data_IF_521853824808
#
_entry.id   IF_521853824808
#
_cell.length_a   1.000
_cell.length_b   1.000
_cell.length_c   1.000
_cell.angle_alpha   90.00
_cell.angle_beta   90.00
_cell.angle_gamma   90.00
#
_symmetry.space_group_name_H-M   'P 1'
#
loop_
_entity.id
_entity.type
_entity.pdbx_description
1 polymer ?
#
# COMPACT_ATOMS: atom_id res chain seq x y z
N UNK A 1 -4.14 -15.94 15.53
CA UNK A 1 -4.26 -15.05 14.22
C UNK A 1 -2.77 -14.05 14.05
N UNK A 2 -1.90 -14.53 13.11
CA UNK A 2 -0.97 -13.21 13.45
C UNK A 2 -1.59 -11.62 12.35
N UNK A 3 -1.86 -10.63 13.40
CA UNK A 3 -2.20 -9.74 12.85
C UNK A 3 -1.06 -8.99 11.59
N UNK A 4 -1.80 -8.29 11.13
CA UNK A 4 -0.59 -7.68 10.00
C UNK A 4 -0.07 -6.55 10.52
N UNK A 5 0.89 -6.39 9.59
CA UNK A 5 1.75 -4.71 9.55
C UNK A 5 1.61 -4.24 7.94
N UNK A 6 1.24 -3.08 8.19
CA UNK A 6 0.95 -2.75 6.31
C UNK A 6 1.06 -1.24 6.09
N UNK A 7 1.47 -1.02 4.77
CA UNK A 7 1.52 0.27 4.31
C UNK A 7 0.58 1.15 3.15
N UNK A 8 0.02 1.99 3.51
CA UNK A 8 -1.12 1.65 1.94
C UNK A 8 -0.98 3.23 1.25
N UNK A 9 -1.12 2.89 -0.27
CA UNK A 9 -1.74 3.80 -1.29
C UNK A 9 -2.81 3.44 -1.61
N UNK A 10 -3.75 4.14 -1.61
CA UNK A 10 -5.09 3.58 -2.23
C UNK A 10 -5.84 4.81 -2.76
N UNK A 11 -6.34 4.42 -4.08
CA UNK A 11 -6.95 5.22 -5.28
C UNK A 11 -8.15 5.30 -5.31
N UNK A 12 -9.15 6.30 -4.29
CA UNK A 12 -10.61 6.15 -4.04
C UNK A 12 -11.17 6.81 -5.26
N UNK A 13 -12.29 5.55 -6.24
CA UNK A 13 -12.76 5.52 -7.73
C UNK A 13 -13.46 6.73 -7.52
N UNK A 14 -13.90 7.45 -6.48
CA UNK A 14 -14.86 8.66 -6.50
C UNK A 14 -14.42 9.71 -6.74
N UNK A 15 -12.96 9.77 -6.70
CA UNK A 15 -12.31 11.24 -7.04
C UNK A 15 -10.86 10.75 -7.37
N UNK A 16 -10.70 11.51 -8.56
CA UNK A 16 -9.04 10.72 -9.40
C UNK A 16 -8.01 12.07 -9.51
N UNK A 17 -8.11 13.11 -8.46
CA UNK A 17 -7.53 13.48 -7.75
C UNK A 17 -6.76 13.96 -6.75
N UNK A 18 -7.40 12.70 -5.77
CA UNK A 18 -6.77 12.49 -4.21
C UNK A 18 -6.25 10.78 -4.22
N UNK A 19 -5.20 10.94 -3.40
CA UNK A 19 -5.29 9.15 -2.96
C UNK A 19 -4.92 9.54 -1.24
N UNK A 20 -5.30 8.36 -0.98
CA UNK A 20 -5.53 7.83 0.49
C UNK A 20 -4.24 7.21 0.97
N UNK A 21 -3.49 7.54 2.02
CA UNK A 21 -2.46 6.48 2.94
C UNK A 21 -2.83 6.20 3.82
N UNK A 22 -2.47 5.19 4.40
CA UNK A 22 -2.64 4.77 5.76
C UNK A 22 -1.46 3.93 6.18
N UNK A 23 -1.34 2.93 7.22
CA UNK A 23 -0.72 1.93 7.89
C UNK A 23 -0.83 1.68 9.11
N UNK A 24 -0.82 0.33 9.36
CA UNK A 24 -1.37 -0.91 9.95
C UNK A 24 -0.42 -1.00 10.96
N UNK A 25 -0.87 -1.60 12.24
CA UNK A 25 0.23 -2.08 13.51
C UNK A 25 -0.35 -3.20 13.90
N UNK A 26 0.00 -4.37 13.44
CA UNK A 26 -0.82 -5.49 14.49
C UNK A 26 -1.82 -5.58 14.27
N UNK A 27 -2.29 -5.61 12.76
CA UNK A 27 -4.22 -5.05 12.28
C UNK A 27 -4.72 -4.11 12.69
N UNK A 28 -4.37 -3.21 13.72
CA UNK A 28 -4.70 -1.71 14.19
C UNK A 28 -4.18 -0.94 12.88
N UNK A 29 -5.03 0.03 12.45
CA UNK A 29 -5.28 0.97 11.45
C UNK A 29 -5.76 2.38 12.16
N UNK A 30 -6.73 2.93 11.53
CA UNK A 30 -7.25 4.10 11.46
C UNK A 30 -6.34 5.25 11.69
N UNK A 31 -5.42 5.15 10.40
CA UNK A 31 -4.36 6.63 10.25
C UNK A 31 -4.70 7.05 8.96
N UNK A 32 -5.87 7.05 8.19
CA UNK A 32 -5.83 7.52 6.92
C UNK A 32 -6.04 8.72 6.88
N UNK A 33 -4.85 9.34 5.60
CA UNK A 33 -4.71 10.58 5.53
C UNK A 33 -5.07 10.81 3.61
N UNK A 34 -5.91 11.89 3.51
CA UNK A 34 -6.15 12.25 1.75
C UNK A 34 -5.34 12.84 1.78
N UNK A 35 -4.77 13.01 0.43
CA UNK A 35 -3.66 13.97 -0.32
C UNK A 35 -4.19 14.45 -1.54
N UNK A 36 -4.10 15.34 -1.66
CA UNK A 36 -4.64 15.74 -3.16
C UNK A 36 -3.46 15.88 -3.89
N UNK A 37 -3.40 15.56 -5.43
CA UNK A 37 -2.16 15.22 -6.23
C UNK A 37 -2.13 16.24 -7.22
N UNK A 38 -3.41 17.51 -7.85
CA UNK A 38 -3.31 18.42 -8.49
C UNK A 38 -3.18 18.26 -9.70
N UNK A 39 -3.34 16.74 -10.02
CA UNK A 39 -3.59 16.13 -11.43
C UNK A 39 -4.46 14.43 -11.29
N UNK A 40 -4.96 14.65 -12.65
CA UNK A 40 -6.06 13.28 -12.92
C UNK A 40 -4.91 12.13 -12.51
N UNK A 41 -4.98 10.94 -11.58
CA UNK A 41 -3.73 9.99 -11.67
C UNK A 41 -4.37 9.18 -13.29
N UNK A 42 -5.27 9.34 -13.52
CA UNK A 42 -5.70 8.06 -14.21
C UNK A 42 -4.80 8.86 -15.91
N UNK A 43 -4.68 10.08 -16.35
CA UNK A 43 -4.18 10.63 -17.59
C UNK A 43 -2.92 9.98 -18.18
N UNK A 44 -1.84 10.04 -16.82
CA UNK A 44 -0.69 9.67 -17.01
C UNK A 44 0.04 8.61 -16.56
N UNK A 45 0.90 8.05 -16.06
CA UNK A 45 1.90 7.71 -15.11
C UNK A 45 2.39 8.63 -14.44
N UNK A 46 2.73 7.78 -13.06
CA UNK A 46 2.96 9.20 -11.99
C UNK A 46 4.09 8.07 -11.10
N UNK A 47 4.90 8.47 -10.15
CA UNK A 47 5.70 7.69 -9.69
C UNK A 47 5.28 7.87 -7.92
N UNK A 48 4.81 6.88 -7.91
CA UNK A 48 4.56 6.37 -6.23
C UNK A 48 5.58 5.71 -5.62
N UNK A 49 5.87 6.07 -3.89
CA UNK A 49 7.12 5.89 -3.31
C UNK A 49 6.57 5.74 -1.98
N UNK A 50 6.62 4.40 -1.50
CA UNK A 50 6.75 4.03 0.12
C UNK A 50 8.36 4.13 0.51
N UNK A 51 8.27 5.05 1.40
CA UNK A 51 9.93 4.54 1.78
C UNK A 51 9.85 4.11 3.17
N UNK A 52 10.17 3.05 4.07
CA UNK A 52 9.59 2.32 4.81
C UNK A 52 11.20 1.97 5.59
N UNK A 53 11.46 2.93 7.06
CA UNK A 53 12.12 2.49 8.00
C UNK A 53 12.01 2.68 9.24
N UNK A 54 12.97 2.63 10.38
CA UNK A 54 12.77 1.89 11.83
C UNK A 54 11.99 2.97 12.46
N UNK A 55 12.24 4.50 11.95
CA UNK A 55 12.14 5.63 12.51
C UNK A 55 11.00 6.50 11.79
N UNK A 56 10.86 6.32 10.57
CA UNK A 56 9.96 6.82 9.26
C UNK A 56 9.16 6.30 8.67
N UNK A 57 8.07 6.69 8.06
CA UNK A 57 7.84 6.01 6.98
C UNK A 57 7.26 7.56 5.97
N UNK A 58 7.55 7.52 4.78
CA UNK A 58 7.66 8.31 4.06
C UNK A 58 6.66 8.63 2.65
N UNK A 59 6.10 8.70 2.28
CA UNK A 59 4.80 8.80 1.14
C UNK A 59 5.10 10.07 -0.25
N UNK A 60 6.07 9.70 -0.93
CA UNK A 60 6.05 10.51 -2.02
C UNK A 60 5.21 10.14 -3.12
N UNK A 61 4.96 11.62 -3.93
CA UNK A 61 4.53 11.48 -5.33
C UNK A 61 5.43 12.05 -6.40
N UNK A 62 5.86 11.83 -7.38
CA UNK A 62 6.71 12.23 -8.14
C UNK A 62 7.60 13.10 -7.78
N UNK A 63 8.74 12.19 -6.69
CA UNK A 63 9.67 13.19 -5.72
C UNK A 63 9.21 13.84 -4.84
N UNK A 64 7.96 14.37 -4.68
CA UNK A 64 7.45 15.28 -3.79
C UNK A 64 7.12 14.28 -2.25
N UNK A 65 7.18 14.91 -0.95
CA UNK A 65 7.17 14.52 -0.21
C UNK A 65 5.15 14.78 0.10
N UNK A 66 4.13 13.92 0.33
CA UNK A 66 3.09 13.97 0.55
C UNK A 66 2.62 13.44 2.09
N UNK A 67 3.31 12.73 2.62
CA UNK A 67 3.45 12.42 3.98
C UNK A 67 4.30 11.87 4.63
N UNK A 68 4.74 12.59 6.13
CA UNK A 68 5.89 11.64 6.82
C UNK A 68 5.19 11.50 8.33
N UNK A 69 5.75 9.86 8.56
CA UNK A 69 5.24 9.37 10.05
C UNK A 69 6.52 9.20 10.54
N UNK A 70 6.93 9.85 11.97
CA UNK A 70 8.02 9.53 12.86
C UNK A 70 7.59 8.88 13.80
N UNK A 71 8.28 7.59 14.23
CA UNK A 71 8.26 6.99 15.39
C UNK A 71 8.37 7.56 16.29
N UNK A 72 7.27 8.29 17.51
CA UNK A 72 7.11 8.00 18.82
C UNK A 72 7.57 7.10 19.77
N UNK A 73 7.77 7.30 20.82
CA UNK A 73 8.50 6.15 21.85
C UNK A 73 7.09 5.30 22.25
N UNK A 74 7.23 4.34 22.24
CA UNK A 74 5.92 3.63 22.75
C UNK A 74 4.74 3.52 22.07
N UNK A 75 5.17 4.20 20.79
CA UNK A 75 4.08 3.49 19.60
C UNK A 75 4.42 2.53 18.76
N UNK A 76 3.70 1.91 18.01
CA UNK A 76 3.91 0.29 17.89
C UNK A 76 4.40 0.88 16.19
N UNK A 77 4.60 -0.17 15.47
CA UNK A 77 5.02 0.62 14.25
C UNK A 77 5.40 -0.45 13.17
N UNK A 78 5.15 -0.72 11.80
CA UNK A 78 5.75 -1.97 11.09
C UNK A 78 6.87 -2.08 10.94
N UNK A 79 6.92 -3.32 11.75
CA UNK A 79 8.25 -4.07 11.70
C UNK A 79 8.13 -5.46 11.12
N UNK A 80 7.39 -5.88 10.92
CA UNK A 80 7.40 -7.39 10.94
C UNK A 80 7.66 -7.38 8.69
N UNK A 81 8.20 -8.30 8.19
CA UNK A 81 8.78 -8.57 6.70
C UNK A 81 7.43 -8.54 6.24
N UNK A 82 7.37 -7.58 5.03
CA UNK A 82 6.35 -7.46 4.11
C UNK A 82 6.27 -7.67 2.65
N UNK A 83 5.28 -7.97 1.81
CA UNK A 83 5.47 -8.35 0.91
C UNK A 83 4.87 -6.70 0.12
N UNK A 84 5.53 -6.41 -0.87
CA UNK A 84 4.74 -5.78 -2.08
C UNK A 84 3.60 -6.00 -2.98
N UNK A 85 2.37 -5.38 -2.67
CA UNK A 85 0.72 -6.07 -3.50
C UNK A 85 0.68 -4.70 -3.94
N UNK A 86 -0.05 -5.13 -4.83
CA UNK A 86 -1.33 -4.19 -5.56
C UNK A 86 -2.70 -5.02 -6.09
N UNK A 87 -3.61 -4.41 -6.14
CA UNK A 87 -4.96 -5.15 -6.40
C UNK A 87 -5.59 -3.95 -7.02
N UNK A 88 -6.93 -4.13 -8.15
CA UNK A 88 -7.87 -3.31 -8.32
C UNK A 88 -9.26 -4.32 -7.70
N UNK A 89 -10.12 -3.88 -7.06
CA UNK A 89 -11.56 -4.15 -6.35
C UNK A 89 -12.56 -3.18 -6.07
N UNK A 90 -13.34 -3.67 -6.14
CA UNK A 90 -14.80 -3.21 -6.10
C UNK A 90 -14.87 -2.75 -4.68
N UNK A 91 -14.48 -1.50 -3.99
CA UNK A 91 -14.79 -0.88 -2.07
C UNK A 91 -15.97 -0.41 -2.14
N UNK A 92 -17.11 -0.64 -3.11
CA UNK A 92 -18.27 0.06 -3.25
C UNK A 92 -19.18 -0.07 -1.78
N UNK A 93 -19.21 -1.48 -1.77
CA UNK A 93 -19.41 -1.75 -0.28
C UNK A 93 -19.25 -1.18 1.32
N UNK A 94 -18.31 -0.72 0.74
CA UNK A 94 -17.70 -0.11 2.56
C UNK A 94 -17.94 1.53 2.25
N UNK A 95 -18.70 1.56 3.75
CA UNK A 95 -19.64 2.70 4.41
C UNK A 95 -20.20 3.01 3.45
N UNK A 96 -21.18 2.13 3.05
CA UNK A 96 -22.74 2.32 2.20
C UNK A 96 -22.01 3.22 0.74
N UNK A 97 -21.18 3.09 0.66
CA UNK A 97 -20.28 3.28 -0.74
C UNK A 97 -19.60 5.09 -0.74
N UNK A 98 -19.61 5.44 0.89
CA UNK A 98 -19.28 7.29 1.28
C UNK A 98 -17.98 7.21 0.93
N UNK A 99 -16.79 5.70 0.93
CA UNK A 99 -15.55 5.54 1.07
C UNK A 99 -14.79 5.48 -0.46
N UNK A 100 -15.10 4.69 -1.30
CA UNK A 100 -14.57 4.58 -2.58
C UNK A 100 -15.75 4.91 -3.81
N UNK A 101 -16.65 5.17 -3.05
CA UNK A 101 -18.09 5.97 -4.55
C UNK A 101 -18.40 4.84 -4.62
N UNK A 102 -19.43 4.69 -5.36
CA UNK A 102 -20.46 3.93 -5.68
C UNK A 102 -20.08 2.88 -6.97
N UNK A 103 -20.29 1.63 -7.48
CA UNK A 103 -19.89 1.35 -8.68
C UNK A 103 -20.80 1.44 -9.33
N UNK A 104 -20.41 1.79 -10.27
CA UNK A 104 -21.75 2.24 -11.92
C UNK A 104 -21.44 1.01 -13.00
N UNK A 105 -19.80 0.67 -12.97
CA UNK A 105 -19.07 -0.16 -13.77
C UNK A 105 -19.71 -0.25 -15.62
N UNK A 106 -20.05 0.97 -15.95
CA UNK A 106 -20.83 1.36 -17.48
C UNK A 106 -19.38 1.76 -17.92
N UNK A 107 -17.83 1.81 -17.74
CA UNK A 107 -16.96 2.22 -18.70
C UNK A 107 -15.88 0.60 -18.52
N UNK A 108 -16.38 -0.36 -18.59
CA UNK A 108 -15.40 -1.47 -18.09
C UNK A 108 -14.88 -2.31 -19.44
N UNK A 109 -13.61 -2.42 -19.57
CA UNK A 109 -13.09 -3.18 -18.37
C UNK A 109 -12.25 -2.30 -17.57
N UNK A 110 -11.81 -1.58 -16.63
CA UNK A 110 -10.95 -1.16 -15.62
C UNK A 110 -9.48 -1.37 -15.98
N UNK A 111 -8.54 -1.06 -16.24
CA UNK A 111 -7.45 -1.45 -16.32
C UNK A 111 -6.31 -0.30 -15.89
N UNK A 112 -5.43 -0.90 -14.60
CA UNK A 112 -4.56 -0.32 -14.10
C UNK A 112 -3.37 -0.95 -14.19
N UNK A 113 -2.23 0.37 -14.85
CA UNK A 113 -1.35 -0.21 -15.56
C UNK A 113 0.03 -0.19 -14.65
N UNK A 114 0.87 -0.53 -14.27
CA UNK A 114 2.01 -1.04 -13.80
C UNK A 114 2.97 -0.54 -14.32
N UNK A 115 4.52 0.08 -13.96
CA UNK A 115 5.87 0.15 -14.58
C UNK A 115 6.61 0.18 -14.13
N UNK A 116 7.82 -0.21 -14.14
CA UNK A 116 9.23 0.54 -13.65
C UNK A 116 9.09 0.31 -12.12
N UNK A 117 8.25 -1.04 -11.30
CA UNK A 117 8.35 -1.78 -10.14
C UNK A 117 9.55 -1.57 -9.64
N UNK A 118 9.82 -1.05 -8.09
CA UNK A 118 11.41 -0.88 -7.75
C UNK A 118 11.31 -1.70 -5.84
N UNK A 119 12.05 -2.58 -5.70
CA UNK A 119 12.22 -2.89 -4.16
C UNK A 119 13.75 -2.68 -3.61
N UNK A 120 13.65 -3.00 -2.23
CA UNK A 120 14.93 -2.76 -1.79
C UNK A 120 15.97 -3.83 -2.04
N UNK A 121 17.47 -3.79 -2.32
CA UNK A 121 18.29 -4.88 -2.91
C UNK A 121 18.73 -5.74 -1.89
N UNK A 122 18.94 -5.43 -0.46
CA UNK A 122 19.90 -5.70 0.84
C UNK A 122 18.81 -7.04 1.66
N UNK A 123 17.16 -6.81 1.23
CA UNK A 123 16.13 -7.13 2.12
C UNK A 123 15.11 -8.15 1.30
N UNK A 124 15.98 -8.92 0.55
CA UNK A 124 15.13 -10.05 -0.18
C UNK A 124 15.78 -11.44 0.75
N UNK A 125 13.97 -11.86 1.35
CA UNK A 125 13.99 -13.04 1.95
C UNK A 125 13.71 -13.81 0.83
N UNK A 126 15.28 -15.01 0.75
CA UNK A 126 14.54 -16.40 0.47
C UNK A 126 14.45 -17.55 1.11
N UNK A 127 13.35 -17.89 0.38
CA UNK A 127 12.96 -19.08 0.73
C UNK A 127 14.13 -20.60 0.64
N UNK A 128 14.82 -20.64 1.27
CA UNK A 128 15.74 -21.96 1.66
C UNK A 128 14.87 -23.08 1.24
N UNK A 129 14.64 -23.95 0.98
CA UNK A 129 13.96 -25.00 0.76
C UNK A 129 14.92 -25.91 1.82
N UNK A 130 14.51 -25.93 2.64
CA UNK A 130 14.44 -27.70 3.43
C UNK A 130 14.56 -28.91 3.03
N UNK A 131 14.82 -29.66 2.29
CA UNK A 131 14.58 -30.83 1.67
C UNK A 131 15.58 -31.77 2.83
N UNK A 132 14.41 -32.01 3.66
CA UNK A 132 15.09 -32.94 4.71
C UNK A 132 15.01 -34.36 4.50
N UNK A 133 16.34 -35.17 3.40
CA UNK A 133 15.98 -36.28 3.27
C UNK A 133 16.26 -37.31 4.47
N UNK A 134 15.18 -37.74 4.28
CA UNK A 134 14.78 -39.14 5.43
C UNK A 134 14.94 -41.05 4.68
N UNK A 135 16.35 -41.29 3.83
CA UNK A 135 16.65 -42.54 4.19
C UNK A 135 16.19 -43.01 5.39
N UNK A 136 15.20 -44.39 5.14
CA UNK A 136 15.35 -45.24 5.95
C UNK A 136 15.76 -46.28 5.64
N UNK A 137 17.01 -46.71 6.34
CA UNK A 137 17.31 -48.37 6.82
C UNK A 137 17.96 -48.22 7.85
#
# INVERSE_FOLDING_TARGET
MLFQDEIDIEFLGKDKFSVQTNFFTVGCGNREQMHELGFNYSEDFHEYLIKWGPLTIEWLVDGKLIRKEERKPDEAWPEKPMFLYSSVWDASFIDEGSWAGKYEGCDAPYICSYRDIRVPVENIVTEEKKLDGVSHE
#
